data_IF_349531542704
#
_entry.id   IF_349531542704
#
_cell.length_a   1.000
_cell.length_b   1.000
_cell.length_c   1.000
_cell.angle_alpha   90.00
_cell.angle_beta   90.00
_cell.angle_gamma   90.00
#
_symmetry.space_group_name_H-M   'P 1'
#
loop_
_entity.id
_entity.type
_entity.pdbx_description
1 polymer ?
#
# COMPACT_ATOMS: atom_id res chain seq x y z
N UNK A 1 -20.25 -4.37 -11.37
CA UNK A 1 -20.13 -4.37 -9.95
C UNK A 1 -19.74 -6.36 -9.94
N UNK A 2 -18.53 -6.79 -9.48
CA UNK A 2 -18.39 -8.64 -9.45
C UNK A 2 -20.14 -9.34 -9.72
N UNK A 3 -20.32 -9.88 -11.06
CA UNK A 3 -21.19 -10.95 -11.25
C UNK A 3 -22.65 -10.19 -11.26
N UNK A 4 -22.74 -9.03 -11.96
CA UNK A 4 -24.44 -8.21 -11.96
C UNK A 4 -24.22 -7.59 -12.57
N UNK A 5 -24.73 -7.26 -13.96
CA UNK A 5 -24.51 -6.50 -14.84
C UNK A 5 -25.54 -5.49 -14.75
N UNK A 6 -25.68 -4.41 -14.45
CA UNK A 6 -26.72 -3.02 -13.92
C UNK A 6 -26.31 -2.28 -15.67
N UNK A 7 -27.66 -2.13 -15.94
CA UNK A 7 -27.64 -1.18 -17.55
C UNK A 7 -27.95 0.71 -16.56
N UNK A 8 -28.21 0.12 -15.85
CA UNK A 8 -28.48 1.46 -14.85
C UNK A 8 -27.99 1.75 -13.50
N UNK A 9 -27.31 3.18 -12.99
CA UNK A 9 -26.42 2.78 -11.79
C UNK A 9 -26.57 4.34 -11.04
N UNK A 10 -27.50 4.13 -9.69
CA UNK A 10 -28.31 5.19 -9.32
C UNK A 10 -27.66 4.71 -8.05
N UNK A 11 -26.04 4.47 -7.82
CA UNK A 11 -26.20 4.20 -6.61
C UNK A 11 -24.85 5.08 -5.75
N UNK A 12 -24.35 5.73 -6.83
CA UNK A 12 -22.75 6.97 -6.11
C UNK A 12 -23.26 8.32 -6.05
N UNK A 13 -24.29 8.98 -6.66
CA UNK A 13 -25.03 10.03 -6.82
C UNK A 13 -24.18 10.60 -7.65
N UNK A 14 -23.57 10.50 -8.77
CA UNK A 14 -22.34 10.70 -10.08
C UNK A 14 -23.80 11.45 -10.82
N UNK A 15 -23.09 12.14 -11.27
CA UNK A 15 -23.52 13.31 -12.24
C UNK A 15 -23.86 12.81 -13.62
N UNK A 16 -25.06 12.31 -14.19
CA UNK A 16 -24.99 11.28 -15.64
C UNK A 16 -24.74 12.37 -16.94
N UNK A 17 -24.53 13.60 -16.88
CA UNK A 17 -24.32 14.24 -17.59
C UNK A 17 -22.60 14.62 -18.22
N UNK A 18 -21.19 14.48 -17.42
CA UNK A 18 -20.60 14.45 -17.52
C UNK A 18 -19.54 14.03 -18.44
N UNK A 19 -20.19 13.41 -19.74
CA UNK A 19 -19.19 12.49 -20.42
C UNK A 19 -17.84 12.75 -20.77
N UNK A 20 -16.49 11.70 -20.67
CA UNK A 20 -16.90 10.41 -20.90
C UNK A 20 -16.46 10.38 -19.07
N UNK A 21 -16.23 11.15 -18.03
CA UNK A 21 -15.78 11.57 -16.37
C UNK A 21 -16.69 11.46 -15.51
N UNK A 22 -18.00 10.78 -16.27
CA UNK A 22 -19.10 10.76 -15.44
C UNK A 22 -18.82 9.69 -14.39
N UNK A 23 -18.38 8.69 -14.40
CA UNK A 23 -18.38 7.52 -13.67
C UNK A 23 -16.80 7.48 -12.29
N UNK A 24 -16.96 7.29 -11.23
CA UNK A 24 -15.87 6.20 -10.51
C UNK A 24 -15.41 5.72 -11.57
N UNK A 25 -13.97 5.54 -10.54
CA UNK A 25 -12.95 4.60 -11.63
C UNK A 25 -13.24 2.97 -10.79
N UNK A 26 -13.01 2.24 -12.00
CA UNK A 26 -13.33 0.58 -11.00
C UNK A 26 -12.14 0.95 -9.85
N UNK A 27 -13.07 0.51 -8.06
CA UNK A 27 -12.53 0.68 -7.25
C UNK A 27 -11.25 -0.37 -6.92
N UNK A 28 -11.49 -1.38 -7.61
CA UNK A 28 -10.25 -2.91 -7.50
C UNK A 28 -9.27 -2.59 -8.93
N UNK A 29 -9.50 -1.53 -9.74
CA UNK A 29 -8.65 -1.55 -10.67
C UNK A 29 -8.20 -2.12 -11.66
N UNK A 30 -8.94 -3.63 -11.82
CA UNK A 30 -8.38 -4.69 -12.30
C UNK A 30 -8.03 -4.45 -13.72
N UNK A 31 -8.22 -3.42 -14.43
CA UNK A 31 -7.47 -3.54 -16.02
C UNK A 31 -5.99 -3.03 -15.75
N UNK A 32 -6.12 -1.95 -14.89
CA UNK A 32 -4.56 -1.47 -15.16
C UNK A 32 -3.75 -2.90 -14.35
N UNK A 33 -4.36 -3.45 -12.92
CA UNK A 33 -3.57 -4.62 -12.83
C UNK A 33 -3.05 -5.79 -13.56
N UNK A 34 -3.92 -5.84 -14.74
CA UNK A 34 -4.31 -6.75 -15.57
C UNK A 34 -2.71 -6.98 -16.36
N UNK A 35 -2.68 -5.06 -16.83
CA UNK A 35 -1.85 -4.85 -17.77
C UNK A 35 -0.15 -4.68 -17.26
N UNK A 36 -0.43 -4.34 -15.70
CA UNK A 36 0.98 -4.53 -15.16
C UNK A 36 1.61 -5.90 -14.71
N UNK A 37 0.08 -6.72 -14.58
CA UNK A 37 0.88 -8.13 -14.44
C UNK A 37 1.66 -8.92 -15.34
N UNK A 38 1.57 -8.65 -16.69
CA UNK A 38 2.55 -8.72 -18.06
C UNK A 38 4.03 -8.44 -17.33
N UNK A 39 3.73 -7.06 -17.20
CA UNK A 39 4.95 -6.46 -17.16
C UNK A 39 6.22 -7.24 -15.71
N UNK A 40 5.47 -7.46 -14.30
CA UNK A 40 5.88 -7.69 -12.93
C UNK A 40 5.96 -9.18 -12.99
N UNK A 41 5.48 -10.29 -14.15
CA UNK A 41 5.02 -11.48 -13.84
C UNK A 41 4.51 -11.95 -12.64
N UNK A 42 3.73 -10.99 -11.82
CA UNK A 42 2.94 -11.61 -11.09
C UNK A 42 1.17 -11.51 -11.06
N UNK A 43 0.07 -12.69 -10.80
CA UNK A 43 -1.49 -12.73 -11.12
C UNK A 43 -1.16 -10.93 -10.68
N UNK A 44 -2.69 -10.75 -11.02
CA UNK A 44 -2.92 -9.19 -10.76
C UNK A 44 -3.79 -9.19 -9.12
N UNK A 45 -4.09 -10.56 -8.59
CA UNK A 45 -4.75 -10.61 -6.76
C UNK A 45 -3.63 -10.11 -6.26
N UNK A 46 -1.90 -10.01 -6.82
CA UNK A 46 -1.28 -10.15 -5.89
C UNK A 46 -0.71 -8.33 -6.02
N UNK A 47 -1.03 -7.64 -6.49
CA UNK A 47 -0.73 -6.13 -7.23
C UNK A 47 -1.89 -5.61 -6.68
N UNK A 48 -1.23 -4.98 -5.13
CA UNK A 48 -1.61 -3.19 -4.65
C UNK A 48 -1.45 -2.03 -5.45
N UNK A 49 -2.42 -1.11 -5.82
CA UNK A 49 -2.30 -0.02 -6.47
C UNK A 49 -2.18 1.14 -5.13
N UNK A 50 -1.42 2.06 -4.80
CA UNK A 50 -1.59 2.91 -3.76
C UNK A 50 -1.30 4.25 -4.34
N UNK A 51 -1.36 5.35 -3.95
CA UNK A 51 -1.08 6.55 -3.38
C UNK A 51 0.13 6.87 -3.73
N UNK A 52 1.00 6.49 -4.16
CA UNK A 52 2.98 6.33 -3.89
C UNK A 52 2.97 5.28 -2.59
N UNK A 53 4.41 4.67 -2.56
CA UNK A 53 4.92 4.06 -1.96
C UNK A 53 4.47 3.97 -0.06
N UNK A 54 4.22 4.85 -0.22
CA UNK A 54 4.26 5.35 1.28
C UNK A 54 2.71 5.33 2.04
N UNK A 55 1.76 5.27 1.39
CA UNK A 55 0.47 4.68 1.55
C UNK A 55 0.99 2.96 1.67
N UNK A 56 1.64 2.61 0.89
CA UNK A 56 1.34 1.22 1.37
C UNK A 56 2.42 0.38 2.25
N UNK A 57 3.34 1.79 2.83
CA UNK A 57 4.19 1.30 3.87
C UNK A 57 3.44 1.69 5.03
N UNK A 58 2.54 2.73 5.46
CA UNK A 58 1.69 2.96 6.67
C UNK A 58 0.30 1.97 6.45
N UNK A 59 -0.17 1.50 5.20
CA UNK A 59 -1.23 0.14 5.85
C UNK A 59 -0.36 -1.08 6.28
N UNK A 60 0.78 -1.31 5.61
CA UNK A 60 1.46 -2.10 6.57
C UNK A 60 1.13 -2.04 8.19
N UNK A 61 1.95 -1.09 8.75
CA UNK A 61 1.62 -0.55 10.00
C UNK A 61 0.11 -0.45 10.41
N UNK A 62 -0.45 -0.05 9.74
CA UNK A 62 -2.09 -0.28 10.63
C UNK A 62 -2.23 -1.77 10.31
N UNK A 63 -2.17 -2.58 9.51
CA UNK A 63 -3.08 -4.04 9.47
C UNK A 63 -2.28 -4.83 10.26
N UNK A 64 -0.78 -4.65 10.70
CA UNK A 64 -0.09 -5.74 11.28
C UNK A 64 0.68 -5.15 12.80
N UNK A 65 0.41 -4.09 12.89
CA UNK A 65 0.83 -3.69 14.56
C UNK A 65 -0.18 -3.20 15.08
N UNK A 66 0.09 -3.24 16.52
CA UNK A 66 -1.21 -2.68 17.71
C UNK A 66 -0.55 -1.65 17.92
N UNK A 67 -0.98 -0.43 18.14
CA UNK A 67 -0.34 0.70 18.92
C UNK A 67 0.41 0.53 20.30
N UNK A 68 1.39 1.41 20.90
CA UNK A 68 1.86 0.83 22.29
C UNK A 68 2.19 -0.79 22.30
N UNK A 69 2.37 -1.25 21.42
CA UNK A 69 2.19 -2.61 21.87
C UNK A 69 3.14 -3.40 21.34
N UNK A 70 3.17 -3.39 19.79
CA UNK A 70 3.74 -4.25 18.66
C UNK A 70 5.27 -2.70 18.26
N UNK A 71 5.64 -3.61 17.82
CA UNK A 71 7.24 -2.83 16.67
C UNK A 71 7.38 -3.44 15.72
N UNK A 72 8.37 -2.20 15.01
CA UNK A 72 8.71 -2.57 13.74
C UNK A 72 10.05 -2.79 13.72
N UNK A 73 11.24 -3.26 13.12
CA UNK A 73 12.95 -3.48 12.94
C UNK A 73 12.88 -3.27 11.62
N UNK A 74 14.00 -2.55 11.75
CA UNK A 74 14.30 -1.93 10.56
C UNK A 74 15.85 -1.40 10.50
N UNK A 75 16.52 -1.55 9.27
CA UNK A 75 17.92 -1.03 9.49
C UNK A 75 18.38 0.29 9.42
N UNK A 76 19.25 0.75 9.39
CA UNK A 76 19.78 2.30 9.49
C UNK A 76 21.25 2.33 9.74
N UNK A 77 21.41 3.75 8.64
CA UNK A 77 20.89 4.31 7.95
C UNK A 77 20.20 3.39 6.56
N UNK A 78 19.02 3.85 6.71
CA UNK A 78 17.69 3.65 5.52
C UNK A 78 16.70 4.85 5.16
N UNK A 79 15.95 4.50 3.92
CA UNK A 79 14.85 5.55 4.17
C UNK A 79 13.89 6.04 5.65
N UNK A 80 13.69 7.47 5.59
CA UNK A 80 13.12 7.75 6.92
C UNK A 80 11.59 7.51 7.12
N UNK A 81 10.61 6.94 5.95
CA UNK A 81 9.79 7.13 6.01
C UNK A 81 8.97 6.07 7.10
N UNK A 82 9.97 5.13 7.12
CA UNK A 82 9.15 3.89 8.17
C UNK A 82 9.16 4.86 9.27
N UNK A 83 10.41 5.17 9.96
CA UNK A 83 10.29 6.23 11.18
C UNK A 83 9.00 6.42 11.16
N UNK A 84 8.79 7.60 10.26
CA UNK A 84 7.79 8.56 10.42
C UNK A 84 6.23 7.85 9.99
N UNK A 85 6.17 6.72 9.56
CA UNK A 85 5.12 5.88 10.18
C UNK A 85 4.80 5.17 11.43
N UNK A 86 6.35 4.56 11.96
CA UNK A 86 6.04 3.93 13.19
C UNK A 86 5.87 5.08 14.42
N UNK A 87 6.20 6.16 14.32
CA UNK A 87 5.80 7.54 15.17
C UNK A 87 4.40 7.94 15.12
N UNK A 88 3.67 8.33 13.49
CA UNK A 88 2.73 8.37 13.61
C UNK A 88 1.34 7.31 13.85
N UNK A 89 1.95 5.90 13.88
CA UNK A 89 1.02 4.73 14.11
C UNK A 89 0.88 4.49 16.09
N UNK A 90 1.77 5.36 16.43
CA UNK A 90 2.57 4.83 17.67
C UNK A 90 3.16 3.35 18.32
N UNK A 91 3.77 3.11 17.31
CA UNK A 91 4.46 1.90 16.77
C UNK A 91 5.83 1.94 17.19
N UNK A 92 6.81 1.08 18.21
CA UNK A 92 7.74 1.43 18.48
C UNK A 92 8.87 0.99 17.16
N UNK A 93 9.79 1.80 16.98
CA UNK A 93 10.79 1.99 15.99
C UNK A 93 12.36 1.53 16.38
N UNK A 94 12.27 -0.29 16.34
CA UNK A 94 13.50 -0.82 16.32
C UNK A 94 14.76 -0.51 15.11
N UNK A 95 15.99 0.44 15.46
CA UNK A 95 16.87 0.38 14.43
C UNK A 95 17.83 -0.81 14.76
N UNK A 96 18.34 -1.10 13.38
CA UNK A 96 19.99 -2.01 13.48
C UNK A 96 20.83 -1.31 12.68
N UNK A 97 21.65 -1.20 12.93
CA UNK A 97 22.53 -0.38 12.69
C UNK A 97 23.57 -0.99 11.61
N UNK A 98 23.56 -0.53 10.29
CA UNK A 98 24.50 -0.78 9.10
C UNK A 98 26.13 -0.66 9.49
N UNK A 99 26.98 -1.95 9.36
CA UNK A 99 28.03 -1.38 9.34
C UNK A 99 28.82 -0.58 8.53
N UNK A 100 30.14 -0.26 8.44
CA UNK A 100 31.04 0.68 7.76
C UNK A 100 30.48 -0.12 6.30
N UNK A 101 30.27 -0.51 5.49
CA UNK A 101 30.24 -1.20 4.51
C UNK A 101 28.37 -1.56 4.05
N UNK A 102 28.12 -0.58 5.20
CA UNK A 102 26.05 -0.69 4.39
C UNK A 102 25.44 -2.01 4.72
N UNK A 103 26.23 -2.92 5.51
CA UNK A 103 26.00 -4.51 5.57
C UNK A 103 25.16 -4.77 6.63
N UNK A 104 24.19 -5.59 7.06
CA UNK A 104 23.64 -6.00 8.19
C UNK A 104 24.49 -7.65 8.74
N UNK A 105 24.07 -7.74 9.58
CA UNK A 105 24.29 -8.78 10.42
C UNK A 105 22.89 -9.63 10.73
N UNK A 106 22.78 -10.94 10.66
CA UNK A 106 21.20 -11.74 10.72
C UNK A 106 20.93 -11.39 12.51
N UNK A 107 22.41 -11.83 13.11
CA UNK A 107 22.38 -11.55 14.65
C UNK A 107 21.84 -10.38 15.58
N UNK A 108 21.92 -9.13 14.58
CA UNK A 108 21.51 -7.68 14.96
C UNK A 108 20.09 -7.88 14.49
N UNK A 109 19.33 -8.38 14.16
CA UNK A 109 17.98 -8.35 13.80
C UNK A 109 17.21 -8.94 14.85
#
# INVERSE_FOLDING_TARGET
>A
YKGVTASVFLDANENPYNLPHNRYPDTMQWELKTELSKIKKVSPEHIFLGNVSDEAIDLVFRAFCEPGVDNVVAIDPTYGIYQVCADVNYVEYRNVLLNEHFQFSADKL
#
